data_IF_563165266169
#
_entry.id   IF_563165266169
#
_cell.length_a   1.000
_cell.length_b   1.000
_cell.length_c   1.000
_cell.angle_alpha   90.00
_cell.angle_beta   90.00
_cell.angle_gamma   90.00
#
_symmetry.space_group_name_H-M   'P 1'
#
loop_
_entity.id
_entity.type
_entity.pdbx_description
1 polymer ?
#
# COMPACT_ATOMS: atom_id res chain seq x y z
N UNK A 1 -8.15 1.62 -33.99
CA UNK A 1 -9.41 1.98 -33.41
C UNK A 1 -9.29 0.48 -32.66
N UNK A 2 -9.65 0.80 -31.23
CA UNK A 2 -10.56 1.29 -30.34
C UNK A 2 -9.88 1.60 -28.71
N UNK A 3 -9.63 3.07 -29.05
CA UNK A 3 -9.29 3.58 -27.08
C UNK A 3 -10.22 3.42 -26.81
N UNK A 4 -10.46 2.07 -25.17
CA UNK A 4 -10.64 1.73 -23.95
C UNK A 4 -10.66 3.25 -23.42
N UNK A 5 -11.33 3.94 -23.24
CA UNK A 5 -11.29 4.96 -22.01
C UNK A 5 -12.60 4.39 -21.08
N UNK A 6 -11.48 4.10 -19.86
CA UNK A 6 -12.38 3.48 -18.56
C UNK A 6 -13.33 4.90 -17.73
N UNK A 7 -13.97 5.30 -18.52
CA UNK A 7 -15.05 6.07 -17.78
C UNK A 7 -15.41 5.46 -16.63
N UNK A 8 -14.67 6.34 -15.04
CA UNK A 8 -15.70 6.01 -14.04
C UNK A 8 -17.00 6.59 -13.69
N UNK A 9 -17.94 6.03 -13.73
CA UNK A 9 -19.57 6.50 -13.34
C UNK A 9 -19.72 7.16 -12.18
N UNK A 10 -19.56 8.93 -12.19
CA UNK A 10 -20.29 9.46 -10.94
C UNK A 10 -21.58 9.60 -11.38
N UNK A 11 -22.30 9.48 -10.91
CA UNK A 11 -23.53 9.80 -10.45
C UNK A 11 -24.54 8.94 -9.51
N UNK A 12 -24.84 9.59 -8.38
CA UNK A 12 -25.58 9.09 -7.36
C UNK A 12 -25.28 10.29 -6.05
N UNK A 13 -26.45 11.08 -6.22
CA UNK A 13 -26.94 11.74 -4.52
C UNK A 13 -26.08 12.03 -3.42
N UNK A 14 -26.36 13.78 -3.64
CA UNK A 14 -25.73 14.54 -2.72
C UNK A 14 -26.55 14.32 -1.55
N UNK A 15 -25.85 13.87 -0.30
CA UNK A 15 -26.42 13.96 0.92
C UNK A 15 -25.09 13.23 2.23
N UNK A 16 -24.35 14.28 2.03
CA UNK A 16 -23.04 14.45 2.92
C UNK A 16 -21.59 15.10 2.91
N UNK A 17 -21.62 16.12 3.22
CA UNK A 17 -20.40 17.15 3.37
C UNK A 17 -19.35 16.42 4.10
N UNK A 18 -19.58 15.51 4.73
CA UNK A 18 -18.24 14.86 5.63
C UNK A 18 -17.71 13.74 5.40
N UNK A 19 -18.74 12.80 4.38
CA UNK A 19 -18.24 11.83 3.37
C UNK A 19 -17.16 11.98 2.41
N UNK A 20 -17.43 13.61 1.93
CA UNK A 20 -16.45 13.68 0.58
C UNK A 20 -15.40 13.95 1.57
N UNK A 21 -15.06 14.70 2.55
CA UNK A 21 -13.83 14.77 3.05
C UNK A 21 -12.93 13.87 3.46
N UNK A 22 -13.40 12.88 4.49
CA UNK A 22 -12.88 11.84 4.93
C UNK A 22 -12.19 10.66 3.96
N UNK A 23 -12.92 11.00 2.45
CA UNK A 23 -12.64 10.20 0.89
C UNK A 23 -11.16 10.73 1.07
N UNK A 24 -11.36 12.21 0.34
CA UNK A 24 -10.21 13.24 0.50
C UNK A 24 -8.97 13.16 0.82
N UNK A 25 -9.84 13.23 2.45
CA UNK A 25 -7.95 12.71 3.83
C UNK A 25 -7.92 11.38 3.42
N UNK A 26 -8.46 10.36 3.20
CA UNK A 26 -7.79 8.96 3.35
C UNK A 26 -6.83 8.99 1.53
N UNK A 27 -7.64 9.38 0.54
CA UNK A 27 -6.84 8.92 -1.01
C UNK A 27 -5.70 10.15 -1.07
N UNK A 28 -5.40 11.47 -0.26
CA UNK A 28 -4.03 11.91 0.08
C UNK A 28 -3.35 11.80 1.07
N UNK A 29 -3.48 10.60 2.14
CA UNK A 29 -3.08 10.01 2.95
C UNK A 29 -2.18 8.75 2.30
N UNK A 30 -2.94 8.26 1.67
CA UNK A 30 -2.68 6.55 1.08
C UNK A 30 -1.14 7.12 -0.13
N UNK A 31 -2.14 8.16 -0.86
CA UNK A 31 -1.13 9.01 -1.76
C UNK A 31 0.54 9.24 -1.04
N UNK A 32 0.82 9.71 -0.28
CA UNK A 32 1.74 10.19 0.73
C UNK A 32 2.59 8.93 1.05
N UNK A 33 1.64 8.04 1.83
CA UNK A 33 2.69 6.75 2.41
C UNK A 33 3.11 6.02 0.80
N UNK A 34 2.41 6.33 -0.27
CA UNK A 34 2.81 5.41 -1.46
C UNK A 34 3.82 6.14 -1.80
N UNK A 35 3.98 7.30 -1.79
CA UNK A 35 5.46 7.98 -2.20
C UNK A 35 6.42 7.49 -1.32
N UNK A 36 6.30 7.72 0.24
CA UNK A 36 7.25 7.39 0.99
C UNK A 36 7.82 6.01 1.00
N UNK A 37 6.97 4.90 0.53
CA UNK A 37 7.36 3.31 0.41
C UNK A 37 7.96 3.61 -0.71
N UNK A 38 7.59 4.01 -2.05
CA UNK A 38 8.49 4.05 -2.95
C UNK A 38 10.03 4.43 -3.06
N UNK A 39 9.84 5.85 -1.90
CA UNK A 39 11.02 6.58 -1.78
C UNK A 39 12.04 5.33 -0.68
N UNK A 40 11.73 5.04 0.29
CA UNK A 40 12.32 3.96 1.29
C UNK A 40 13.11 2.86 0.53
N UNK A 41 11.73 2.71 -0.49
CA UNK A 41 12.38 1.09 -1.44
C UNK A 41 14.03 1.01 -2.26
N UNK A 42 13.36 2.62 -3.23
CA UNK A 42 14.23 2.91 -4.28
C UNK A 42 15.76 3.38 -3.19
N UNK A 43 15.76 3.82 -2.07
CA UNK A 43 17.00 3.89 -1.25
C UNK A 43 17.55 2.64 -0.80
N UNK A 44 16.87 1.61 -0.57
CA UNK A 44 17.08 0.50 -0.20
C UNK A 44 17.29 -0.26 -1.42
N UNK A 45 17.11 -0.39 -2.22
CA UNK A 45 17.72 -0.89 -3.62
C UNK A 45 18.78 -0.42 -4.24
N UNK A 46 19.10 1.15 -4.22
CA UNK A 46 20.21 1.88 -4.42
C UNK A 46 21.48 1.09 -3.45
N UNK A 47 20.96 1.17 -2.44
CA UNK A 47 22.30 0.36 -1.08
C UNK A 47 23.04 -0.69 -1.50
N UNK A 48 22.11 -1.66 -2.47
CA UNK A 48 22.39 -2.98 -2.70
C UNK A 48 23.56 -3.38 -3.52
N UNK A 49 24.34 -4.34 -3.23
CA UNK A 49 25.26 -4.78 -4.21
C UNK A 49 24.69 -5.53 -5.48
N UNK A 50 25.26 -4.76 -6.63
CA UNK A 50 24.68 -4.98 -8.32
C UNK A 50 24.85 -6.29 -8.57
N UNK A 51 25.81 -7.07 -7.75
CA UNK A 51 25.98 -8.48 -7.80
C UNK A 51 25.70 -9.50 -6.95
N UNK A 52 24.83 -9.04 -6.27
CA UNK A 52 24.25 -9.82 -5.02
C UNK A 52 23.04 -10.09 -5.47
N UNK A 53 23.00 -11.89 -5.48
CA UNK A 53 21.49 -12.80 -6.12
C UNK A 53 20.83 -12.70 -4.74
N UNK A 54 20.91 -12.11 -3.70
CA UNK A 54 19.94 -12.40 -2.66
C UNK A 54 20.12 -11.26 -1.71
N UNK A 55 19.17 -10.95 -0.31
CA UNK A 55 19.44 -10.14 0.94
C UNK A 55 20.46 -10.86 1.76
N UNK A 56 21.35 -10.35 2.49
CA UNK A 56 21.71 -10.43 3.98
C UNK A 56 21.05 -10.63 4.98
N UNK A 57 21.01 -11.15 5.65
CA UNK A 57 19.95 -11.07 6.95
C UNK A 57 19.88 -9.41 7.45
N UNK A 58 20.93 -8.95 7.71
CA UNK A 58 20.47 -7.60 7.92
C UNK A 58 19.70 -6.46 6.90
N UNK A 59 20.16 -7.14 5.49
CA UNK A 59 19.18 -5.94 4.49
C UNK A 59 17.68 -7.05 4.60
N UNK A 60 17.60 -8.33 4.55
CA UNK A 60 16.46 -8.38 4.85
C UNK A 60 15.39 -7.85 5.95
N UNK A 61 15.72 -7.62 7.11
CA UNK A 61 15.11 -7.29 8.20
C UNK A 61 14.95 -5.82 7.84
N UNK A 62 15.98 -4.94 7.18
CA UNK A 62 15.42 -3.52 6.69
C UNK A 62 14.31 -3.73 5.87
N UNK A 63 14.74 -4.09 4.58
CA UNK A 63 13.38 -4.60 3.91
C UNK A 63 12.36 -4.91 4.24
N UNK A 64 11.83 -5.61 5.19
CA UNK A 64 10.60 -6.04 6.03
C UNK A 64 10.29 -4.83 6.92
N UNK A 65 11.09 -4.33 7.80
CA UNK A 65 10.70 -3.05 8.21
C UNK A 65 9.98 -2.38 7.13
N UNK A 66 10.87 -1.67 6.19
CA UNK A 66 10.20 -0.49 5.01
C UNK A 66 8.63 -1.44 4.94
N UNK A 67 8.00 -2.35 4.03
CA UNK A 67 7.04 -2.96 4.10
C UNK A 67 6.00 -3.16 5.35
N UNK A 68 6.42 -3.25 6.54
CA UNK A 68 5.35 -3.34 7.79
C UNK A 68 5.34 -2.04 8.00
N UNK A 69 6.26 -0.96 8.18
CA UNK A 69 5.57 0.33 8.22
C UNK A 69 4.49 0.51 7.59
N UNK A 70 5.04 0.30 5.94
CA UNK A 70 4.03 0.73 4.58
C UNK A 70 2.82 -0.06 5.16
N UNK A 71 2.36 -0.63 5.79
CA UNK A 71 1.14 -1.83 5.90
C UNK A 71 0.50 -1.15 7.25
N UNK A 72 1.55 -0.69 7.67
CA UNK A 72 1.02 0.16 9.18
C UNK A 72 0.37 1.52 9.21
N UNK A 73 0.75 2.34 8.50
CA UNK A 73 1.06 3.33 7.49
C UNK A 73 -0.92 3.38 6.91
N UNK A 74 -0.83 2.22 6.03
CA UNK A 74 -2.13 2.01 5.28
C UNK A 74 -3.23 1.98 6.37
N UNK A 75 -3.15 0.75 6.91
CA UNK A 75 -4.27 0.24 7.98
C UNK A 75 -4.17 1.44 9.11
N UNK A 76 -3.46 2.18 9.19
CA UNK A 76 -4.10 3.74 10.04
C UNK A 76 -4.62 4.63 9.23
N UNK A 77 -4.42 4.83 7.94
CA UNK A 77 -4.96 5.64 7.48
C UNK A 77 -6.62 4.98 7.07
N UNK A 78 -7.03 4.11 7.02
CA UNK A 78 -8.19 3.26 6.56
C UNK A 78 -8.47 3.35 7.88
N UNK A 79 -7.95 3.19 9.02
CA UNK A 79 -8.87 3.09 10.39
C UNK A 79 -9.04 4.69 10.61
N UNK A 80 -8.52 5.68 10.24
CA UNK A 80 -8.67 7.08 11.23
C UNK A 80 -9.87 7.69 10.19
N UNK A 81 -10.16 7.24 8.91
CA UNK A 81 -10.92 7.85 7.99
C UNK A 81 -12.55 6.79 7.96
N UNK A 82 -12.18 5.75 8.81
CA UNK A 82 -12.75 4.32 8.71
C UNK A 82 -14.79 4.83 8.21
N UNK A 83 -14.99 6.02 8.96
CA UNK A 83 -16.40 6.07 9.11
C UNK A 83 -16.73 6.86 7.80
N UNK A 84 -16.02 7.22 7.18
CA UNK A 84 -16.34 8.07 5.67
C UNK A 84 -16.16 6.83 4.54
N UNK A 85 -15.56 5.86 4.80
CA UNK A 85 -15.24 5.01 3.91
C UNK A 85 -16.37 3.90 3.40
N UNK A 86 -16.44 3.66 2.59
CA UNK A 86 -17.18 2.63 2.05
C UNK A 86 -17.41 1.10 3.03
N UNK A 87 -18.36 0.21 2.54
CA UNK A 87 -18.53 -0.54 3.31
C UNK A 87 -17.66 -1.44 3.51
N UNK A 88 -17.10 -1.48 2.90
CA UNK A 88 -15.52 -2.70 2.54
C UNK A 88 -14.54 -2.29 2.92
N UNK A 89 -14.16 -1.38 3.28
CA UNK A 89 -13.12 -0.59 3.81
C UNK A 89 -13.53 0.06 5.21
N UNK A 90 -14.84 0.02 6.03
CA UNK A 90 -15.01 -0.03 7.10
C UNK A 90 -14.61 -1.15 8.12
N UNK A 91 -14.65 -2.26 7.21
CA UNK A 91 -14.51 -3.72 7.53
C UNK A 91 -12.71 -3.80 7.17
N UNK A 92 -12.07 -3.21 6.65
CA UNK A 92 -10.84 -3.73 6.37
C UNK A 92 -10.23 -4.20 7.71
N UNK A 93 -9.59 -5.27 7.73
CA UNK A 93 -8.67 -5.88 8.78
C UNK A 93 -6.96 -4.98 8.73
N UNK A 94 -6.44 -5.22 9.74
CA UNK A 94 -4.59 -4.97 9.32
C UNK A 94 -4.08 -5.96 8.71
N UNK A 95 -4.75 -7.42 8.77
CA UNK A 95 -4.41 -8.61 7.87
C UNK A 95 -4.72 -8.36 6.55
N UNK A 96 -6.35 -8.16 6.11
CA UNK A 96 -6.45 -7.39 4.91
C UNK A 96 -5.22 -6.73 4.19
N UNK A 97 -4.96 -5.63 4.55
CA UNK A 97 -3.94 -4.72 3.98
C UNK A 97 -2.93 -5.55 3.90
N UNK A 98 -2.16 -6.46 4.99
CA UNK A 98 -1.08 -7.40 4.73
C UNK A 98 -1.34 -8.59 3.44
N UNK A 99 -2.52 -9.14 3.37
CA UNK A 99 -2.57 -9.66 2.03
C UNK A 99 -2.73 -8.69 1.23
N UNK A 100 -3.17 -7.52 1.00
CA UNK A 100 -3.17 -6.99 -0.47
C UNK A 100 -1.68 -6.69 -0.67
N UNK A 101 -1.14 -5.97 0.17
CA UNK A 101 0.42 -6.04 0.10
C UNK A 101 0.94 -7.15 -0.79
N UNK A 102 1.11 -8.04 0.14
CA UNK A 102 1.77 -9.15 -0.36
C UNK A 102 1.32 -9.97 -1.26
N UNK A 103 0.37 -9.66 -1.92
CA UNK A 103 -0.34 -9.92 -3.33
C UNK A 103 0.03 -9.18 -4.46
N UNK A 104 0.63 -7.86 -4.29
CA UNK A 104 1.20 -7.29 -4.96
C UNK A 104 2.05 -7.40 -6.26
N UNK A 105 2.28 -7.07 -7.50
CA UNK A 105 2.83 -7.94 -8.55
C UNK A 105 4.36 -7.46 -7.73
N UNK A 106 4.84 -6.31 -7.30
CA UNK A 106 5.91 -6.06 -6.31
C UNK A 106 6.17 -7.24 -5.72
N UNK A 107 6.11 -7.56 -4.75
CA UNK A 107 6.02 -8.33 -3.60
C UNK A 107 6.11 -9.80 -4.26
N UNK A 108 5.54 -9.98 -4.94
CA UNK A 108 5.36 -11.73 -5.91
C UNK A 108 6.40 -11.27 -6.81
N UNK A 109 6.90 -10.58 -7.22
CA UNK A 109 8.52 -10.54 -8.08
C UNK A 109 9.53 -10.88 -6.64
N UNK A 110 9.50 -10.24 -5.28
CA UNK A 110 10.68 -10.37 -4.64
C UNK A 110 10.26 -11.94 -3.95
N UNK A 111 9.36 -12.67 -3.95
CA UNK A 111 9.35 -14.23 -3.97
C UNK A 111 9.97 -14.75 -4.34
N UNK A 112 10.55 -14.76 -5.81
CA UNK A 112 10.78 -15.15 -6.86
C UNK A 112 12.47 -15.13 -6.35
N UNK A 113 12.84 -14.47 -5.93
CA UNK A 113 14.38 -13.65 -5.01
C UNK A 113 13.99 -14.57 -3.43
N UNK A 114 13.68 -15.35 -2.70
CA UNK A 114 13.35 -15.89 -1.90
C UNK A 114 13.42 -14.61 -0.83
N UNK A 115 12.94 -13.27 -1.37
CA UNK A 115 12.31 -11.97 -0.13
C UNK A 115 11.07 -12.84 0.58
N UNK A 116 10.67 -12.86 1.44
CA UNK A 116 9.85 -13.20 2.40
C UNK A 116 9.63 -12.19 3.70
N UNK A 117 8.72 -11.57 3.76
CA UNK A 117 8.54 -10.70 5.16
C UNK A 117 7.01 -11.87 5.67
N UNK A 118 7.58 -11.47 6.98
CA UNK A 118 6.29 -12.37 7.91
C UNK A 118 5.53 -11.57 8.58
N UNK A 119 4.86 -10.77 7.84
CA UNK A 119 4.30 -9.40 8.59
C UNK A 119 3.34 -10.03 9.62
N UNK A 120 2.84 -8.80 10.41
CA UNK A 120 1.69 -9.72 11.61
C UNK A 120 1.21 -8.34 12.02
#
# INVERSE_FOLDING_TARGET
MKKILFCCFLMGCATSNIALAGVEQYVTSVEKISEQYKQDVRIFFNSLDAQQTSFTSQQHVQFCGIVANYVEQLYQAADRNRDSLDRQFRQMTKQDVIHQVMASKEMLMLKKYNIQCDLK
#
